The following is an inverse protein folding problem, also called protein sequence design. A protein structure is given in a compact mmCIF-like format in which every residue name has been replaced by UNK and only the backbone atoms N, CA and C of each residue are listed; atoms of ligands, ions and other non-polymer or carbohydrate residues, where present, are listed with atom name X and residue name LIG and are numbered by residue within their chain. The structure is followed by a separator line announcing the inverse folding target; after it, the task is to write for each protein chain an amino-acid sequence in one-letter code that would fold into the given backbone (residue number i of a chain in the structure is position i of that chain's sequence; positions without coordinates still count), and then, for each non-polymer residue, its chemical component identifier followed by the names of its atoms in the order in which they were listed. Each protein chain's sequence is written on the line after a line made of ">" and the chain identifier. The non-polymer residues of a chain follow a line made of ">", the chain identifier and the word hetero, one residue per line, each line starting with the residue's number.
data_IF_894724303745
#
_entry.id   IF_894724303745
#
_cell.length_a   1.000
_cell.length_b   1.000
_cell.length_c   1.000
_cell.angle_alpha   90.00
_cell.angle_beta   90.00
_cell.angle_gamma   90.00
#
_symmetry.space_group_name_H-M   'P 1'
#
loop_
_entity.id
_entity.type
_entity.pdbx_description
1 polymer ?
#
# COMPACT_ATOMS: atom_id res chain seq x y z
N UNK A 1 29.34 -28.85 35.23
CA UNK A 1 29.51 -28.71 33.05
C UNK A 1 27.97 -28.46 33.05
N UNK A 2 27.40 -27.03 32.42
CA UNK A 2 26.03 -26.88 32.36
C UNK A 2 25.50 -27.65 30.93
N UNK A 3 24.05 -28.29 31.13
CA UNK A 3 23.39 -28.60 30.40
C UNK A 3 22.81 -27.82 29.16
N UNK A 4 23.43 -26.78 28.83
CA UNK A 4 23.17 -25.35 28.02
C UNK A 4 24.75 -25.28 27.34
N UNK A 5 25.52 -25.33 27.60
CA UNK A 5 27.06 -25.96 26.49
C UNK A 5 26.87 -26.75 25.67
N UNK A 6 26.31 -28.26 25.68
CA UNK A 6 26.35 -29.11 25.33
C UNK A 6 25.04 -28.65 24.12
N UNK A 7 24.27 -28.37 24.32
CA UNK A 7 23.17 -28.07 23.06
C UNK A 7 24.02 -26.87 22.02
N UNK A 8 24.80 -25.98 22.38
CA UNK A 8 25.18 -25.21 21.90
C UNK A 8 26.34 -25.54 20.48
N UNK A 9 27.02 -26.82 21.43
CA UNK A 9 28.36 -27.37 20.84
C UNK A 9 27.38 -28.06 19.64
N UNK A 10 26.27 -28.49 19.56
CA UNK A 10 25.11 -29.01 18.96
C UNK A 10 24.81 -28.84 17.82
N UNK A 11 24.65 -27.57 18.41
CA UNK A 11 23.92 -26.27 17.24
C UNK A 11 25.33 -26.11 16.07
N UNK A 12 26.40 -25.70 16.58
CA UNK A 12 27.46 -25.21 15.73
C UNK A 12 27.87 -26.30 14.66
N UNK A 13 27.90 -27.36 14.84
CA UNK A 13 28.05 -28.76 14.29
C UNK A 13 26.85 -28.90 13.17
N UNK A 14 26.39 -28.29 13.27
CA UNK A 14 24.86 -28.71 12.61
C UNK A 14 24.91 -27.09 11.31
N UNK A 15 25.10 -26.25 11.79
CA UNK A 15 25.67 -25.12 11.07
C UNK A 15 26.30 -25.24 10.26
N UNK A 16 27.63 -25.45 10.46
CA UNK A 16 28.91 -26.03 9.52
C UNK A 16 28.30 -26.89 8.52
N UNK A 17 27.27 -27.54 8.53
CA UNK A 17 26.95 -28.60 7.57
C UNK A 17 26.60 -28.01 6.73
N UNK A 18 25.82 -26.54 6.90
CA UNK A 18 24.99 -25.77 5.73
C UNK A 18 26.18 -24.77 5.17
N UNK A 19 27.19 -24.63 6.08
CA UNK A 19 27.54 -22.72 5.32
C UNK A 19 29.17 -23.20 4.60
N UNK A 20 29.70 -24.33 4.12
CA UNK A 20 30.53 -24.69 3.32
C UNK A 20 30.01 -24.02 1.70
N UNK A 21 30.98 -23.15 1.27
CA UNK A 21 30.45 -22.45 -0.19
C UNK A 21 31.29 -23.59 -0.92
N UNK A 22 30.17 -24.54 -1.40
CA UNK A 22 31.08 -25.86 -2.50
C UNK A 22 31.57 -24.48 -3.43
N UNK A 23 33.32 -25.15 -3.47
CA UNK A 23 34.41 -24.22 -4.30
C UNK A 23 33.69 -24.66 -5.76
N UNK A 24 33.33 -23.26 -6.30
CA UNK A 24 33.15 -23.18 -7.84
C UNK A 24 34.53 -24.33 -8.18
N UNK A 25 34.17 -25.41 -8.68
CA UNK A 25 35.38 -26.04 -9.65
C UNK A 25 35.11 -25.08 -10.75
N UNK A 26 36.49 -24.90 -11.14
CA UNK A 26 37.07 -24.14 -12.24
C UNK A 26 36.10 -25.15 -13.45
N UNK A 27 35.51 -24.09 -13.82
CA UNK A 27 34.94 -24.25 -15.50
C UNK A 27 35.81 -25.37 -16.43
N UNK A 28 35.71 -26.57 -15.92
CA UNK A 28 36.60 -27.25 -17.29
C UNK A 28 35.50 -27.17 -18.43
N UNK A 29 36.32 -27.35 -19.48
CA UNK A 29 35.38 -27.19 -21.22
C UNK A 29 34.75 -28.54 -20.77
N UNK A 30 33.15 -28.45 -21.85
CA UNK A 30 32.03 -29.32 -21.84
C UNK A 30 32.65 -30.45 -21.93
N UNK A 31 32.58 -31.81 -21.27
CA UNK A 31 32.11 -33.29 -21.47
C UNK A 31 30.85 -33.20 -22.56
N UNK A 32 30.70 -34.40 -23.41
CA UNK A 32 29.93 -34.01 -24.45
C UNK A 32 28.50 -34.75 -23.36
N UNK A 33 27.06 -33.74 -23.60
CA UNK A 33 26.40 -33.91 -22.70
C UNK A 33 25.86 -35.06 -22.91
N UNK A 34 26.05 -36.25 -21.76
CA UNK A 34 25.63 -37.49 -22.44
C UNK A 34 24.33 -38.19 -22.41
N UNK A 35 23.85 -38.81 -23.07
CA UNK A 35 22.85 -39.60 -22.70
C UNK A 35 21.94 -39.76 -21.34
N UNK A 36 22.87 -40.29 -20.65
CA UNK A 36 22.48 -40.08 -19.30
C UNK A 36 22.11 -38.87 -18.29
N UNK A 37 22.67 -37.90 -18.76
CA UNK A 37 21.78 -36.39 -18.19
C UNK A 37 20.43 -36.42 -19.09
N UNK A 38 20.29 -36.76 -20.13
CA UNK A 38 19.23 -36.31 -20.77
C UNK A 38 17.91 -37.47 -19.96
N UNK A 39 18.36 -38.61 -19.67
CA UNK A 39 17.62 -39.85 -18.69
C UNK A 39 16.99 -39.26 -17.41
N UNK A 40 18.49 -38.60 -17.04
CA UNK A 40 18.21 -37.82 -15.31
C UNK A 40 17.19 -37.02 -15.64
N UNK A 41 16.47 -36.20 -16.98
CA UNK A 41 15.73 -35.17 -16.80
C UNK A 41 14.18 -36.22 -17.45
N UNK A 42 14.16 -37.44 -17.51
CA UNK A 42 13.38 -37.78 -17.64
C UNK A 42 12.65 -38.45 -16.49
N UNK A 43 13.20 -38.98 -15.53
CA UNK A 43 13.19 -39.58 -14.02
C UNK A 43 12.52 -38.14 -13.14
N UNK A 44 13.32 -37.10 -13.33
CA UNK A 44 12.63 -35.49 -12.93
C UNK A 44 11.21 -35.35 -13.36
N UNK A 45 11.02 -35.26 -14.61
CA UNK A 45 10.04 -35.23 -15.21
C UNK A 45 8.94 -35.77 -14.58
N UNK A 46 8.79 -37.47 -14.38
CA UNK A 46 7.76 -38.36 -14.09
C UNK A 46 7.66 -38.48 -12.36
N UNK A 47 8.49 -37.80 -11.71
CA UNK A 47 8.72 -37.78 -10.24
C UNK A 47 7.73 -36.37 -10.12
N UNK A 48 7.55 -35.44 -11.21
CA UNK A 48 6.67 -34.02 -10.75
C UNK A 48 5.48 -34.56 -10.40
N UNK A 49 4.83 -34.31 -9.40
CA UNK A 49 3.47 -33.85 -8.88
C UNK A 49 2.63 -32.96 -9.84
N UNK A 50 2.20 -33.33 -10.69
CA UNK A 50 1.49 -32.63 -11.46
C UNK A 50 0.42 -31.59 -10.47
N UNK A 51 -0.14 -32.28 -9.30
CA UNK A 51 -1.33 -31.49 -8.56
C UNK A 51 -0.48 -30.51 -7.82
N UNK A 52 0.87 -30.68 -7.20
CA UNK A 52 1.58 -29.21 -6.67
C UNK A 52 1.44 -28.26 -7.41
N UNK A 53 1.65 -28.59 -8.73
CA UNK A 53 2.22 -27.09 -9.67
C UNK A 53 0.85 -26.51 -10.06
N UNK A 54 0.04 -27.32 -10.39
CA UNK A 54 -1.49 -26.88 -10.77
C UNK A 54 -2.61 -26.24 -9.75
N UNK A 55 -1.95 -26.89 -8.56
CA UNK A 55 -2.70 -26.02 -7.13
C UNK A 55 -3.99 -26.45 -7.63
N UNK A 56 -4.69 -26.96 -7.63
CA UNK A 56 -6.40 -27.04 -8.32
C UNK A 56 -7.60 -26.81 -7.44
N UNK A 57 -6.68 -27.13 -5.81
CA UNK A 57 -7.39 -26.60 -4.52
C UNK A 57 -7.81 -24.93 -4.62
N UNK A 58 -6.83 -24.09 -4.97
CA UNK A 58 -6.97 -23.20 -4.87
C UNK A 58 -8.37 -22.46 -5.96
N UNK A 59 -8.98 -23.11 -6.40
CA UNK A 59 -9.94 -22.55 -7.51
C UNK A 59 -9.22 -21.99 -8.80
N UNK A 60 -9.90 -20.69 -9.19
CA UNK A 60 -9.61 -19.91 -10.03
C UNK A 60 -8.03 -19.44 -9.78
N UNK A 61 -7.40 -19.32 -8.65
CA UNK A 61 -6.11 -18.83 -8.09
C UNK A 61 -4.90 -20.26 -8.82
N UNK A 62 -5.59 -21.36 -8.91
CA UNK A 62 -4.74 -22.22 -9.63
C UNK A 62 -4.35 -21.80 -10.75
N UNK A 63 -3.40 -23.22 -11.29
CA UNK A 63 -2.89 -22.95 -13.11
C UNK A 63 -3.47 -23.82 -13.74
N UNK A 64 -4.61 -24.73 -13.58
CA UNK A 64 -5.26 -25.87 -14.35
C UNK A 64 -4.80 -26.34 -15.80
N UNK A 65 -4.67 -25.33 -16.36
CA UNK A 65 -4.06 -25.08 -17.84
C UNK A 65 -2.43 -25.73 -18.04
N UNK A 66 -1.95 -25.76 -16.87
CA UNK A 66 -0.57 -25.98 -16.76
C UNK A 66 -0.67 -27.89 -16.69
N UNK A 67 -1.37 -28.67 -16.27
CA UNK A 67 -1.86 -29.98 -16.04
C UNK A 67 -1.86 -30.52 -17.81
N UNK A 68 -2.54 -29.74 -18.61
CA UNK A 68 -2.19 -30.35 -20.43
C UNK A 68 -0.62 -30.40 -21.10
N UNK A 69 -0.03 -29.16 -20.12
CA UNK A 69 1.23 -28.94 -21.09
C UNK A 69 2.65 -29.42 -20.24
N UNK A 70 2.38 -29.57 -19.13
CA UNK A 70 3.02 -31.23 -18.33
C UNK A 70 3.05 -32.40 -18.62
N UNK A 71 2.02 -32.75 -19.48
CA UNK A 71 1.43 -33.94 -19.96
C UNK A 71 2.24 -33.93 -21.14
N UNK A 72 1.69 -32.75 -22.16
CA UNK A 72 2.85 -32.65 -23.67
C UNK A 72 4.15 -32.77 -23.28
N UNK A 73 4.92 -32.31 -22.40
CA UNK A 73 6.25 -32.27 -22.55
C UNK A 73 6.55 -33.36 -21.66
N UNK A 74 6.17 -34.45 -21.59
CA UNK A 74 6.57 -35.54 -20.95
C UNK A 74 6.23 -36.88 -22.06
N UNK A 75 5.22 -36.62 -22.61
CA UNK A 75 5.15 -37.02 -23.70
C UNK A 75 6.55 -36.64 -24.82
N UNK A 76 6.52 -35.37 -25.26
CA UNK A 76 7.75 -35.21 -25.70
C UNK A 76 9.29 -35.32 -25.31
N UNK A 77 9.94 -35.29 -24.03
CA UNK A 77 10.75 -36.31 -23.87
C UNK A 77 10.38 -37.68 -24.19
N UNK A 78 9.54 -38.15 -23.50
CA UNK A 78 9.45 -39.61 -23.78
C UNK A 78 10.27 -39.52 -25.33
N UNK A 79 9.54 -39.03 -26.56
CA UNK A 79 10.23 -39.08 -27.32
C UNK A 79 11.08 -39.00 -28.21
N UNK A 80 11.53 -38.05 -27.70
CA UNK A 80 13.59 -37.84 -27.86
C UNK A 80 14.51 -38.73 -26.95
N UNK A 81 14.06 -39.01 -26.21
CA UNK A 81 14.63 -40.46 -25.70
C UNK A 81 14.81 -41.76 -26.42
N UNK A 82 13.77 -41.81 -27.05
CA UNK A 82 13.54 -42.70 -28.66
C UNK A 82 14.51 -42.79 -29.38
N UNK A 83 14.58 -41.46 -29.66
CA UNK A 83 15.85 -40.82 -30.67
C UNK A 83 16.97 -40.37 -30.24
N UNK A 84 17.18 -40.27 -29.09
CA UNK A 84 18.35 -39.90 -28.58
C UNK A 84 20.03 -40.20 -29.00
N UNK A 85 20.40 -41.36 -29.45
CA UNK A 85 21.01 -42.14 -29.91
C UNK A 85 21.67 -41.88 -31.28
N UNK A 86 20.76 -41.33 -31.78
CA UNK A 86 20.59 -40.75 -33.08
C UNK A 86 20.47 -39.51 -33.35
N UNK A 87 20.61 -38.61 -32.42
CA UNK A 87 20.31 -36.92 -32.59
C UNK A 87 21.74 -36.63 -32.72
N UNK A 88 21.67 -35.49 -33.09
CA UNK A 88 23.21 -34.40 -33.15
C UNK A 88 23.14 -34.18 -31.40
N UNK A 89 24.39 -34.05 -31.01
CA UNK A 89 24.85 -34.20 -29.60
C UNK A 89 24.24 -32.84 -29.35
N UNK A 90 24.78 -31.66 -30.06
CA UNK A 90 23.92 -30.01 -29.94
C UNK A 90 23.34 -30.17 -29.75
N UNK A 91 21.68 -30.74 -30.48
CA UNK A 91 20.37 -30.63 -30.19
C UNK A 91 20.24 -31.36 -29.53
N UNK A 92 20.82 -32.19 -29.00
CA UNK A 92 20.53 -32.93 -27.17
C UNK A 92 20.82 -32.18 -26.22
N UNK A 93 21.84 -31.28 -26.57
CA UNK A 93 22.19 -30.17 -25.56
C UNK A 93 20.83 -29.14 -25.47
N UNK A 94 20.97 -28.47 -26.50
CA UNK A 94 20.00 -27.59 -26.48
C UNK A 94 18.40 -28.22 -26.06
N UNK A 95 17.99 -29.28 -26.34
CA UNK A 95 16.73 -29.96 -25.88
C UNK A 95 17.06 -29.97 -24.35
N UNK A 96 18.46 -30.43 -23.75
CA UNK A 96 17.92 -30.73 -22.77
C UNK A 96 18.28 -29.37 -21.49
N UNK A 97 19.02 -28.42 -21.96
CA UNK A 97 18.81 -27.17 -21.66
C UNK A 97 17.43 -26.27 -21.33
N UNK A 98 16.86 -26.72 -22.36
CA UNK A 98 15.32 -25.25 -22.73
C UNK A 98 13.97 -26.40 -21.83
N UNK A 99 14.47 -28.20 -21.74
CA UNK A 99 13.33 -28.53 -20.78
C UNK A 99 13.76 -28.44 -18.94
N UNK A 100 15.46 -28.40 -18.93
CA UNK A 100 15.90 -28.60 -17.37
C UNK A 100 15.09 -27.22 -17.28
N UNK A 101 15.31 -25.65 -17.60
CA UNK A 101 14.58 -24.74 -17.12
C UNK A 101 13.43 -24.45 -16.92
N UNK A 102 12.85 -25.03 -18.05
CA UNK A 102 11.33 -25.32 -17.92
C UNK A 102 11.07 -26.40 -16.37
N UNK A 103 11.43 -27.43 -16.57
CA UNK A 103 10.97 -28.44 -15.11
C UNK A 103 11.83 -27.08 -14.05
N UNK A 104 12.78 -27.03 -13.72
CA UNK A 104 13.24 -26.28 -12.64
C UNK A 104 12.21 -24.97 -12.13
N UNK A 105 11.29 -24.36 -13.44
CA UNK A 105 10.43 -23.12 -12.80
C UNK A 105 9.33 -24.00 -12.20
N UNK A 106 8.89 -25.27 -12.64
CA UNK A 106 7.78 -25.98 -12.23
C UNK A 106 7.89 -26.35 -10.79
N UNK A 107 9.39 -27.04 -10.75
CA UNK A 107 9.81 -27.11 -9.44
C UNK A 107 9.34 -26.16 -8.54
N UNK A 108 10.09 -24.80 -8.79
CA UNK A 108 9.88 -23.78 -7.58
C UNK A 108 8.27 -23.50 -7.60
N UNK A 109 7.74 -23.82 -8.72
CA UNK A 109 6.41 -23.50 -8.48
C UNK A 109 5.38 -24.62 -7.57
N UNK A 110 5.99 -25.66 -7.54
CA UNK A 110 5.70 -26.79 -6.66
C UNK A 110 6.07 -26.80 -5.20
N UNK A 111 7.20 -25.84 -5.14
CA UNK A 111 7.56 -25.81 -3.47
C UNK A 111 6.50 -25.15 -2.90
N UNK A 112 6.11 -23.96 -3.46
CA UNK A 112 5.71 -22.88 -2.68
C UNK A 112 3.72 -23.09 -2.11
N UNK A 113 4.14 -22.56 -0.96
CA UNK A 113 2.84 -23.06 -0.50
C UNK A 113 1.87 -22.01 -0.86
N UNK A 114 0.43 -22.25 -0.71
CA UNK A 114 -0.97 -21.78 -1.43
C UNK A 114 -0.64 -19.76 -1.07
N UNK A 115 -0.76 -19.57 0.03
CA UNK A 115 -0.89 -17.97 -0.07
C UNK A 115 0.76 -17.47 -0.66
N UNK A 116 1.55 -17.76 -0.55
CA UNK A 116 2.97 -17.64 -1.19
C UNK A 116 2.87 -17.98 -2.79
N UNK A 117 2.35 -18.86 -2.96
CA UNK A 117 2.13 -19.10 -4.62
C UNK A 117 1.00 -17.96 -5.59
N UNK A 118 0.30 -17.65 -4.24
CA UNK A 118 -0.77 -17.00 -4.94
C UNK A 118 -1.05 -15.16 -4.94
N UNK A 119 0.78 -15.01 -3.70
CA UNK A 119 1.20 -13.65 -4.16
C UNK A 119 2.51 -13.76 -5.37
N UNK A 120 3.05 -14.54 -5.48
CA UNK A 120 3.86 -15.21 -6.42
C UNK A 120 4.04 -15.23 -8.13
N UNK A 121 2.24 -15.41 -7.95
CA UNK A 121 1.39 -16.31 -9.37
C UNK A 121 2.05 -15.22 -10.77
N UNK A 122 2.17 -14.08 -10.70
CA UNK A 122 2.39 -13.35 -12.03
C UNK A 122 3.75 -13.39 -12.24
N UNK A 123 4.64 -13.75 -11.58
CA UNK A 123 6.13 -13.53 -11.44
C UNK A 123 6.20 -14.95 -12.20
N UNK A 124 5.23 -16.16 -12.40
CA UNK A 124 5.58 -17.29 -13.18
C UNK A 124 5.13 -17.53 -15.01
N UNK A 125 4.73 -16.51 -15.10
CA UNK A 125 3.95 -16.36 -16.36
C UNK A 125 4.78 -16.41 -17.74
N UNK A 126 5.48 -15.31 -17.31
CA UNK A 126 6.70 -14.59 -18.46
C UNK A 126 8.01 -15.83 -18.54
N UNK A 127 8.71 -16.23 -17.30
CA UNK A 127 8.98 -17.35 -17.47
C UNK A 127 9.02 -19.14 -18.01
N UNK A 128 7.89 -18.93 -17.63
CA UNK A 128 7.36 -20.65 -18.24
C UNK A 128 6.93 -20.43 -19.83
N UNK A 129 6.41 -19.20 -20.46
CA UNK A 129 6.15 -18.82 -22.04
C UNK A 129 7.71 -18.62 -22.55
N UNK A 130 8.79 -18.14 -21.83
CA UNK A 130 10.07 -17.94 -22.37
C UNK A 130 10.20 -19.52 -22.79
N UNK A 131 10.33 -20.38 -21.89
CA UNK A 131 11.07 -21.37 -21.87
C UNK A 131 10.12 -22.22 -22.89
N UNK A 132 9.11 -22.40 -22.85
CA UNK A 132 8.03 -23.01 -23.55
C UNK A 132 8.53 -22.35 -24.93
N UNK A 133 8.41 -21.41 -25.34
CA UNK A 133 8.98 -20.99 -26.81
C UNK A 133 10.50 -21.76 -26.93
N UNK A 134 10.89 -21.82 -25.85
CA UNK A 134 12.86 -22.80 -26.39
C UNK A 134 12.24 -23.96 -26.60
N UNK A 135 11.77 -24.72 -25.96
CA UNK A 135 10.99 -25.98 -26.51
C UNK A 135 10.46 -26.13 -27.54
N UNK A 136 10.24 -25.67 -28.17
CA UNK A 136 9.22 -25.61 -29.78
C UNK A 136 10.00 -25.32 -30.35
N UNK A 137 11.45 -24.53 -30.11
CA UNK A 137 12.50 -23.75 -31.42
C UNK A 137 13.12 -25.49 -31.61
N UNK A 138 13.26 -26.12 -30.56
CA UNK A 138 13.88 -27.72 -30.30
C UNK A 138 13.57 -28.83 -31.18
N UNK A 139 12.09 -28.94 -30.79
CA UNK A 139 11.06 -29.98 -30.73
C UNK A 139 10.87 -30.41 -32.44
N UNK A 140 10.99 -29.43 -33.22
CA UNK A 140 11.02 -29.97 -34.73
C UNK A 140 11.87 -30.85 -35.38
N UNK A 141 13.06 -30.83 -34.73
CA UNK A 141 14.02 -31.82 -35.06
C UNK A 141 13.90 -32.94 -34.55
N UNK A 142 13.17 -33.35 -33.70
CA UNK A 142 12.88 -34.44 -32.55
C UNK A 142 11.99 -35.00 -32.88
N UNK A 143 10.99 -34.23 -33.68
CA UNK A 143 9.13 -35.00 -34.63
C UNK A 143 9.74 -35.28 -35.50
N UNK A 144 10.71 -34.77 -36.51
CA UNK A 144 11.06 -35.69 -37.63
C UNK A 144 11.71 -36.86 -37.49
N UNK A 145 12.79 -37.06 -36.40
CA UNK A 145 13.28 -37.93 -36.11
C UNK A 145 13.06 -39.14 -36.01
N UNK A 146 11.11 -38.65 -34.95
CA UNK A 146 10.71 -39.75 -34.24
C UNK A 146 9.32 -40.16 -34.74
N UNK A 147 9.32 -39.27 -35.72
CA UNK A 147 8.45 -39.37 -37.48
C UNK A 147 9.22 -40.97 -38.56
N UNK A 148 10.38 -40.13 -38.45
CA UNK A 148 11.54 -41.24 -39.54
C UNK A 148 11.19 -42.65 -39.01
N UNK A 149 11.81 -42.57 -37.45
CA UNK A 149 11.92 -44.21 -36.70
C UNK A 149 10.80 -45.00 -36.93
N UNK A 150 9.28 -44.27 -36.59
CA UNK A 150 7.85 -44.48 -36.63
C UNK A 150 7.54 -45.53 -38.20
N UNK A 151 8.73 -45.18 -38.92
CA UNK A 151 8.00 -45.66 -39.80
C UNK A 151 6.73 -45.39 -41.18
N UNK A 152 6.52 -44.23 -40.61
CA UNK A 152 5.40 -43.30 -41.14
C UNK A 152 5.77 -42.74 -42.26
N UNK A 153 6.63 -42.58 -42.74
CA UNK A 153 7.39 -41.68 -43.97
C UNK A 153 7.41 -42.29 -44.99
N UNK A 154 7.46 -44.15 -45.02
CA UNK A 154 7.00 -44.89 -46.21
C UNK A 154 5.46 -44.83 -46.57
N UNK A 155 4.78 -43.57 -46.60
CA UNK A 155 4.33 -42.98 -47.70
C UNK A 155 4.05 -41.42 -47.91
N UNK A 156 4.94 -40.94 -49.12
CA UNK A 156 5.77 -39.76 -48.86
C UNK A 156 4.49 -38.73 -48.68
N UNK A 157 3.52 -38.90 -49.19
CA UNK A 157 2.79 -37.20 -49.98
C UNK A 157 1.57 -37.54 -48.97
N UNK A 158 0.71 -38.61 -48.29
CA UNK A 158 -0.11 -38.32 -46.96
C UNK A 158 0.39 -38.34 -45.40
N UNK A 159 1.69 -38.58 -45.06
CA UNK A 159 2.17 -38.49 -43.99
C UNK A 159 2.60 -36.90 -43.57
N UNK A 160 3.37 -36.56 -44.51
CA UNK A 160 3.55 -35.07 -45.08
C UNK A 160 2.17 -34.29 -44.80
N UNK A 161 1.43 -34.66 -45.81
CA UNK A 161 0.38 -33.82 -45.55
C UNK A 161 -0.03 -34.10 -44.34
N UNK A 162 -0.71 -34.60 -43.72
CA UNK A 162 -1.45 -35.30 -42.46
C UNK A 162 -0.55 -34.91 -41.55
N UNK A 163 0.47 -34.46 -41.64
CA UNK A 163 1.68 -33.71 -40.45
C UNK A 163 1.76 -32.20 -40.44
N UNK A 164 1.47 -31.74 -41.92
CA UNK A 164 1.23 -30.16 -42.07
C UNK A 164 -0.29 -30.04 -41.89
N UNK A 165 -0.86 -30.62 -41.99
CA UNK A 165 -2.91 -30.54 -41.71
C UNK A 165 -2.94 -30.45 -40.31
N UNK A 166 -2.29 -31.32 -39.06
CA UNK A 166 -1.80 -31.44 -37.64
C UNK A 166 -1.54 -30.11 -37.69
N UNK A 167 -0.19 -29.97 -38.37
CA UNK A 167 0.36 -28.57 -37.44
C UNK A 167 -0.44 -27.65 -38.23
N UNK A 168 -0.69 -27.28 -39.33
CA UNK A 168 -1.73 -26.10 -39.40
C UNK A 168 -3.34 -26.43 -38.47
N UNK A 169 -4.07 -27.48 -38.40
CA UNK A 169 -4.69 -27.38 -37.36
C UNK A 169 -4.43 -27.41 -35.91
N UNK A 170 -3.35 -27.90 -35.49
CA UNK A 170 -2.71 -27.21 -33.98
C UNK A 170 -2.07 -25.98 -34.07
N UNK A 171 -1.41 -25.19 -34.86
CA UNK A 171 -1.15 -24.07 -34.85
C UNK A 171 -2.38 -22.97 -34.76
N UNK A 172 -4.00 -23.82 -35.61
CA UNK A 172 -5.12 -22.73 -35.37
C UNK A 172 -5.96 -22.78 -34.32
N UNK A 173 -6.02 -24.24 -33.54
CA UNK A 173 -6.68 -24.20 -32.42
C UNK A 173 -5.76 -23.46 -31.30
N UNK A 174 -4.79 -23.93 -31.35
CA UNK A 174 -3.42 -23.24 -30.56
C UNK A 174 -3.66 -21.55 -30.71
N UNK A 175 -3.90 -21.19 -31.74
CA UNK A 175 -3.82 -19.56 -31.97
C UNK A 175 -5.09 -19.31 -31.62
N UNK A 176 -6.08 -20.00 -31.84
CA UNK A 176 -7.58 -19.43 -31.03
C UNK A 176 -7.66 -19.39 -29.87
N UNK A 177 -6.72 -20.61 -29.22
CA UNK A 177 -6.84 -20.53 -28.06
C UNK A 177 -5.85 -19.68 -26.95
N UNK A 178 -4.46 -18.93 -27.44
CA UNK A 178 -3.88 -18.05 -27.52
C UNK A 178 -4.56 -16.50 -27.59
N UNK A 179 -5.71 -16.55 -28.61
CA UNK A 179 -6.08 -15.35 -28.77
C UNK A 179 -7.26 -14.64 -28.07
N UNK A 180 -8.18 -16.22 -27.58
CA UNK A 180 -8.98 -16.42 -26.61
C UNK A 180 -8.36 -16.16 -25.73
N UNK A 181 -7.61 -17.03 -24.56
CA UNK A 181 -6.63 -16.95 -23.91
C UNK A 181 -6.06 -15.07 -23.45
N UNK A 182 -5.36 -14.47 -24.34
CA UNK A 182 -4.81 -13.02 -24.70
C UNK A 182 -6.31 -12.36 -24.29
N UNK A 183 -7.37 -12.90 -24.72
CA UNK A 183 -8.77 -11.47 -24.95
C UNK A 183 -9.43 -11.56 -23.60
N UNK A 184 -9.16 -13.34 -23.05
CA UNK A 184 -9.75 -13.27 -21.83
C UNK A 184 -8.92 -13.14 -20.82
N UNK A 185 -7.36 -13.10 -20.82
CA UNK A 185 -6.70 -12.12 -19.75
C UNK A 185 -6.98 -11.09 -20.05
N UNK A 186 -7.32 -10.13 -21.43
CA UNK A 186 -7.11 -8.74 -21.09
C UNK A 186 -8.51 -8.44 -20.60
N UNK A 187 -9.41 -8.96 -21.41
CA UNK A 187 -11.07 -9.08 -20.20
C UNK A 187 -10.91 -9.24 -18.37
N UNK A 188 -9.83 -9.79 -18.38
CA UNK A 188 -9.87 -10.66 -16.57
C UNK A 188 -9.30 -9.30 -16.28
N UNK A 189 -8.25 -9.09 -16.93
CA UNK A 189 -7.25 -7.58 -16.06
C UNK A 189 -7.97 -6.58 -16.09
N UNK A 190 -8.86 -6.24 -17.39
CA UNK A 190 -9.48 -4.66 -17.14
C UNK A 190 -10.51 -4.85 -15.80
N UNK A 191 -11.25 -6.32 -16.10
CA UNK A 191 -12.23 -6.04 -15.00
C UNK A 191 -11.33 -6.41 -13.69
N UNK A 192 -10.28 -6.33 -13.45
CA UNK A 192 -9.20 -7.00 -12.26
C UNK A 192 -9.04 -5.22 -12.08
N UNK A 193 -8.49 -4.67 -12.93
CA UNK A 193 -8.45 -3.09 -12.66
C UNK A 193 -9.52 -2.13 -12.13
N UNK A 194 -10.61 -2.75 -13.07
CA UNK A 194 -12.00 -2.04 -12.68
C UNK A 194 -12.38 -2.38 -11.36
N UNK A 195 -12.58 -3.67 -10.56
CA UNK A 195 -12.58 -3.77 -9.64
C UNK A 195 -12.05 -3.67 -8.60
N UNK A 196 -10.56 -3.69 -8.94
CA UNK A 196 -9.43 -2.87 -7.90
C UNK A 196 -9.61 -1.59 -7.74
N UNK A 197 -9.61 -0.71 -9.03
CA UNK A 197 -9.93 0.98 -8.64
C UNK A 197 -11.38 1.30 -8.11
N UNK A 198 -12.16 -0.27 -8.40
CA UNK A 198 -13.75 0.39 -7.51
C UNK A 198 -13.39 -0.16 -6.05
N UNK A 199 -12.52 -1.18 -5.87
CA UNK A 199 -12.40 -1.10 -4.40
C UNK A 199 -11.72 -0.17 -3.12
N UNK A 200 -10.54 0.44 -4.33
CA UNK A 200 -9.63 1.15 -4.02
C UNK A 200 -10.39 2.40 -3.44
N UNK A 201 -11.34 2.72 -4.68
CA UNK A 201 -11.51 4.22 -4.33
C UNK A 201 -12.98 4.23 -3.24
N UNK A 202 -13.54 2.88 -3.27
CA UNK A 202 -14.34 2.68 -2.12
C UNK A 202 -14.19 2.08 -0.56
N UNK A 203 -13.08 1.82 -0.15
CA UNK A 203 -12.18 1.39 0.69
C UNK A 203 -11.20 2.31 1.10
N UNK A 204 -10.29 3.06 0.59
CA UNK A 204 -10.12 4.64 0.56
C UNK A 204 -10.52 5.81 0.98
N UNK A 205 -11.73 5.84 0.44
CA UNK A 205 -12.84 6.89 1.12
C UNK A 205 -13.18 6.67 2.69
N UNK A 206 -13.86 5.42 2.45
CA UNK A 206 -14.53 5.07 3.44
C UNK A 206 -13.37 5.14 5.15
N UNK A 207 -12.08 4.67 4.38
CA UNK A 207 -11.51 4.99 5.81
C UNK A 207 -10.97 6.13 5.67
N UNK A 208 -11.31 6.84 5.00
CA UNK A 208 -10.84 8.74 4.67
C UNK A 208 -12.11 9.63 5.83
N UNK A 209 -13.37 8.93 5.48
CA UNK A 209 -14.16 9.29 6.07
C UNK A 209 -14.17 9.10 7.69
N UNK A 210 -13.81 7.54 7.82
CA UNK A 210 -13.80 7.21 9.04
C UNK A 210 -12.81 7.94 10.43
N UNK A 211 -11.82 8.29 9.62
CA UNK A 211 -10.27 9.30 9.94
C UNK A 211 -11.18 10.79 10.61
N UNK A 212 -12.03 11.21 9.43
CA UNK A 212 -12.66 12.57 9.79
C UNK A 212 -13.20 12.64 10.74
N UNK A 213 -14.24 11.70 10.84
CA UNK A 213 -15.20 11.46 11.95
C UNK A 213 -14.62 11.22 13.12
N UNK A 214 -13.53 10.48 13.57
CA UNK A 214 -13.02 10.18 14.71
C UNK A 214 -12.47 11.51 15.25
N UNK A 215 -11.69 12.43 14.22
CA UNK A 215 -11.01 13.85 13.98
C UNK A 215 -12.05 14.52 14.62
N UNK A 216 -13.18 14.97 13.75
CA UNK A 216 -14.01 15.82 14.53
C UNK A 216 -14.78 15.47 16.12
N UNK A 217 -15.13 14.34 16.04
CA UNK A 217 -15.62 14.36 17.85
C UNK A 217 -14.54 14.03 18.88
N UNK A 218 -13.35 14.18 18.69
CA UNK A 218 -11.78 14.84 19.25
C UNK A 218 -11.78 16.14 19.21
N UNK A 219 -12.08 16.95 18.11
CA UNK A 219 -11.77 18.26 18.18
C UNK A 219 -13.43 18.92 19.13
N UNK A 220 -14.10 18.63 18.61
CA UNK A 220 -15.91 19.08 19.35
C UNK A 220 -15.33 19.06 20.87
N UNK A 221 -14.92 17.30 21.95
CA UNK A 221 -14.30 17.41 22.62
C UNK A 221 -13.77 18.43 23.29
N UNK A 222 -12.64 18.63 22.72
CA UNK A 222 -11.81 19.65 23.13
C UNK A 222 -12.24 21.29 22.90
N UNK A 223 -12.74 21.65 22.04
CA UNK A 223 -14.01 22.85 21.81
C UNK A 223 -15.09 22.70 23.02
N UNK A 224 -15.50 21.98 23.51
CA UNK A 224 -16.45 21.54 24.91
C UNK A 224 -15.43 21.78 26.02
N UNK A 225 -13.96 21.31 26.33
CA UNK A 225 -13.41 21.76 27.20
C UNK A 225 -13.00 23.02 27.41
N UNK A 226 -12.39 23.69 26.57
CA UNK A 226 -11.96 25.28 26.15
C UNK A 226 -13.90 26.12 26.45
N UNK A 227 -14.46 25.53 25.83
CA UNK A 227 -15.92 26.83 26.24
C UNK A 227 -15.74 26.79 27.59
N UNK A 228 -16.27 25.13 28.56
CA UNK A 228 -16.31 24.90 29.57
C UNK A 228 -14.99 26.11 30.58
N UNK A 229 -14.19 25.98 29.93
CA UNK A 229 -12.60 26.88 30.96
C UNK A 229 -12.77 28.06 30.67
N UNK A 230 -12.94 29.07 29.57
CA UNK A 230 -13.28 30.06 29.27
C UNK A 230 -14.45 30.50 29.88
N UNK A 231 -15.64 29.39 29.80
CA UNK A 231 -16.55 30.01 30.98
C UNK A 231 -16.54 30.00 32.02
N UNK A 232 -15.63 28.90 33.21
CA UNK A 232 -15.59 29.36 34.16
C UNK A 232 -14.64 30.25 34.45
N UNK A 233 -13.79 30.59 33.72
CA UNK A 233 -12.71 31.70 33.69
C UNK A 233 -12.85 32.91 33.68
N UNK A 234 -13.97 33.65 32.61
CA UNK A 234 -14.77 34.71 32.88
C UNK A 234 -15.51 34.55 34.28
N UNK A 235 -16.41 33.57 34.99
CA UNK A 235 -17.09 33.44 35.77
C UNK A 235 -16.08 34.17 37.19
N UNK A 236 -14.81 33.49 36.61
CA UNK A 236 -14.30 33.82 37.97
C UNK A 236 -13.57 35.78 38.00
N UNK A 237 -13.52 36.03 36.73
CA UNK A 237 -13.08 37.15 36.44
C UNK A 237 -14.17 38.35 37.14
N UNK A 238 -15.04 38.16 36.86
CA UNK A 238 -16.91 38.53 36.99
C UNK A 238 -16.90 38.73 38.59
N UNK A 239 -16.84 37.36 39.39
CA UNK A 239 -16.81 37.33 40.50
C UNK A 239 -15.38 37.90 41.63
N UNK A 240 -14.42 37.97 40.98
CA UNK A 240 -13.36 38.71 41.53
C UNK A 240 -13.42 40.42 41.31
N UNK A 241 -13.87 40.51 39.88
CA UNK A 241 -14.43 42.14 39.98
C UNK A 241 -15.28 42.85 41.11
N UNK A 242 -16.45 41.70 41.06
CA UNK A 242 -17.41 42.28 42.17
C UNK A 242 -17.21 42.11 43.69
N UNK A 243 -16.09 41.29 43.85
CA UNK A 243 -15.64 41.23 44.98
C UNK A 243 -15.08 42.58 45.65
N UNK A 244 -14.04 42.94 44.67
CA UNK A 244 -13.32 44.18 44.53
C UNK A 244 -14.46 45.70 44.60
N UNK A 245 -14.88 45.77 43.62
CA UNK A 245 -16.22 46.52 44.60
C UNK A 245 -17.13 46.56 45.69
N UNK A 246 -17.40 44.98 46.01
CA UNK A 246 -17.93 45.43 47.49
C UNK A 246 -16.70 45.22 48.60
N UNK A 247 -15.90 45.03 48.67
CA UNK A 247 -14.34 45.36 49.56
C UNK A 247 -13.81 46.17 48.99
N UNK A 248 -14.23 47.48 48.61
CA UNK A 248 -12.65 48.83 48.72
C UNK A 248 -11.70 48.45 49.33
N UNK A 249 -10.73 49.04 49.40
CA UNK A 249 -9.99 49.17 50.44
C UNK A 249 -10.27 49.85 51.61
N UNK A 250 -9.51 49.52 52.96
CA UNK A 250 -10.40 49.95 53.96
C UNK A 250 -10.27 51.37 54.02
N UNK A 251 -8.76 51.95 53.50
CA UNK A 251 -8.73 53.52 53.48
C UNK A 251 -9.52 54.50 52.68
N UNK A 252 -10.66 53.96 51.93
CA UNK A 252 -11.85 54.90 51.68
C UNK A 252 -13.37 54.80 52.29
N UNK A 253 -12.98 53.74 53.87
CA UNK A 253 -14.58 53.45 54.24
C UNK A 253 -14.23 54.16 55.80
N UNK A 254 -13.40 53.90 56.17
CA UNK A 254 -13.28 54.05 57.32
C UNK A 254 -13.33 55.92 57.57
N UNK A 255 -14.70 56.56 57.90
CA UNK A 255 -14.56 57.78 58.64
C UNK A 255 -14.38 57.53 60.00
N UNK A 256 -14.18 56.60 60.79
CA UNK A 256 -13.97 56.69 62.45
C UNK A 256 -12.40 56.21 62.74
N UNK A 257 -11.65 57.01 63.18
CA UNK A 257 -10.72 56.97 64.00
C UNK A 257 -9.56 56.12 63.42
N UNK A 258 -8.25 57.13 63.34
CA UNK A 258 -7.23 56.51 64.27
C UNK A 258 -6.00 55.54 63.56
N UNK A 259 -6.42 55.20 62.47
CA UNK A 259 -5.07 53.89 61.98
C UNK A 259 -5.72 54.52 60.19
N UNK A 260 -4.92 55.49 60.15
CA UNK A 260 -4.11 56.01 58.69
C UNK A 260 -3.62 55.01 58.02
N UNK A 261 -4.01 54.31 57.57
CA UNK A 261 -3.64 52.68 56.84
C UNK A 261 -2.58 53.75 55.68
N UNK A 262 -1.38 53.45 55.55
CA UNK A 262 -0.71 54.32 54.92
C UNK A 262 -0.69 54.83 53.50
N UNK A 263 -1.03 56.16 52.92
CA UNK A 263 -1.16 55.83 51.49
C UNK A 263 -0.29 55.06 50.42
N UNK A 264 1.06 54.10 50.87
CA UNK A 264 1.35 53.45 49.95
C UNK A 264 1.35 52.26 50.11
N UNK A 265 0.47 51.78 50.93
CA UNK A 265 -0.13 50.13 51.55
C UNK A 265 -1.82 49.81 50.46
N UNK A 266 -2.54 51.34 50.35
CA UNK A 266 -3.42 51.44 49.95
C UNK A 266 -3.04 51.16 48.11
N UNK A 267 -1.99 52.09 47.93
CA UNK A 267 -1.76 51.58 46.50
C UNK A 267 -1.25 50.60 46.02
N UNK A 268 -0.14 50.01 47.08
CA UNK A 268 0.46 48.43 46.80
C UNK A 268 -0.73 47.31 46.69
N UNK A 269 -1.81 47.47 47.94
CA UNK A 269 -2.95 46.47 47.68
C UNK A 269 -3.72 46.83 46.56
N UNK A 270 -3.68 48.12 45.98
CA UNK A 270 -4.74 48.45 45.06
C UNK A 270 -3.87 47.68 43.33
N UNK A 271 -2.37 47.80 43.03
CA UNK A 271 -1.78 47.33 42.44
C UNK A 271 -1.94 45.91 42.34
N UNK A 272 -1.99 45.21 43.34
CA UNK A 272 -1.87 43.84 43.13
C UNK A 272 -3.51 43.34 42.89
N UNK A 273 -4.46 44.42 43.10
CA UNK A 273 -5.93 43.61 42.78
C UNK A 273 -5.59 43.73 41.38
N UNK A 274 -5.49 44.92 40.95
CA UNK A 274 -5.06 45.04 39.32
C UNK A 274 -4.38 43.97 38.20
N UNK A 275 -3.25 43.58 39.17
CA UNK A 275 -2.22 42.20 38.36
C UNK A 275 -3.25 41.11 38.17
N UNK A 276 -3.99 41.28 39.69
CA UNK A 276 -4.44 39.55 39.60
C UNK A 276 -5.48 39.82 39.03
N UNK A 277 -6.47 40.81 38.54
CA UNK A 277 -7.47 40.87 37.09
C UNK A 277 -7.48 40.75 36.23
N UNK A 278 -6.04 41.90 36.20
CA UNK A 278 -5.09 41.38 34.31
C UNK A 278 -4.91 40.04 34.11
N UNK A 279 -4.49 39.44 35.36
CA UNK A 279 -3.86 38.16 34.93
C UNK A 279 -5.18 36.95 34.29
N UNK A 280 -6.10 37.59 35.47
CA UNK A 280 -7.52 36.37 34.99
C UNK A 280 -8.07 37.17 33.81
N UNK A 281 -7.79 38.21 33.29
CA UNK A 281 -8.70 38.61 31.84
C UNK A 281 -7.68 38.06 31.06
N UNK A 282 -6.33 37.88 31.49
CA UNK A 282 -5.35 37.30 30.01
C UNK A 282 -5.57 36.20 29.90
N UNK A 283 -6.05 35.30 31.08
CA UNK A 283 -5.90 33.83 30.94
C UNK A 283 -8.03 33.50 30.30
N UNK A 284 -8.63 34.40 30.79
CA UNK A 284 -9.72 33.96 29.84
C UNK A 284 -9.50 34.78 28.36
N UNK A 285 -9.22 35.31 28.11
CA UNK A 285 -8.81 36.16 26.61
C UNK A 285 -7.77 34.58 25.95
N UNK A 286 -7.06 34.25 27.05
CA UNK A 286 -6.31 33.25 26.20
C UNK A 286 -7.05 31.65 26.23
N UNK A 287 -8.10 31.46 26.99
CA UNK A 287 -8.99 30.26 26.61
C UNK A 287 -10.21 30.27 25.55
N UNK A 288 -10.49 31.37 25.02
CA UNK A 288 -11.32 32.16 24.30
C UNK A 288 -10.68 31.86 22.52
N UNK A 289 -9.27 32.61 23.08
CA UNK A 289 -8.41 32.17 21.64
C UNK A 289 -8.06 30.20 21.31
N UNK A 290 -8.06 29.60 21.94
CA UNK A 290 -7.99 28.33 22.13
C UNK A 290 -9.36 27.87 21.48
N UNK A 291 -10.80 28.19 21.87
CA UNK A 291 -11.84 27.76 21.81
C UNK A 291 -12.08 28.26 20.67
N UNK A 292 -11.83 29.61 19.69
CA UNK A 292 -11.90 29.88 18.44
C UNK A 292 -10.98 28.66 17.77
N UNK A 293 -9.47 28.65 18.07
CA UNK A 293 -8.73 27.67 16.93
C UNK A 293 -9.48 26.53 17.12
N UNK A 294 -10.22 25.36 17.83
CA UNK A 294 -10.46 24.74 18.09
C UNK A 294 -11.50 24.23 17.16
N UNK A 295 -12.96 25.35 17.25
CA UNK A 295 -14.09 25.68 16.50
C UNK A 295 -13.30 25.50 15.04
N UNK A 296 -12.50 26.51 14.73
CA UNK A 296 -12.16 26.32 13.19
C UNK A 296 -11.28 25.46 12.54
N UNK A 297 -10.63 24.43 13.55
CA UNK A 297 -10.07 23.54 13.00
C UNK A 297 -10.91 22.49 12.75
N UNK A 298 -12.26 22.76 13.48
CA UNK A 298 -13.28 21.27 13.63
C UNK A 298 -14.90 21.85 11.90
N UNK A 299 -14.62 22.69 12.18
CA UNK A 299 -15.23 23.62 10.86
C UNK A 299 -14.40 23.24 9.70
N UNK A 300 -12.83 23.32 9.54
CA UNK A 300 -12.48 22.98 8.64
C UNK A 300 -12.09 20.95 8.41
N UNK A 301 -12.14 20.23 9.41
CA UNK A 301 -12.47 19.22 9.31
C UNK A 301 -13.80 18.90 8.81
N UNK A 302 -14.94 19.45 9.00
CA UNK A 302 -16.47 18.83 8.33
C UNK A 302 -16.36 19.26 7.15
N UNK A 303 -15.66 20.68 6.62
CA UNK A 303 -15.41 20.74 4.82
C UNK A 303 -14.56 20.16 4.07
N UNK A 304 -13.78 19.18 4.92
CA UNK A 304 -12.89 18.31 4.30
C UNK A 304 -13.40 16.45 4.34
N UNK A 305 -14.63 16.70 5.09
CA UNK A 305 -15.34 15.57 5.56
C UNK A 305 -16.29 15.86 4.23
N UNK A 306 -17.05 16.93 4.20
CA UNK A 306 -18.37 16.99 3.08
C UNK A 306 -17.58 17.08 1.62
N UNK A 307 -16.51 17.83 1.04
CA UNK A 307 -15.55 17.29 -0.12
C UNK A 307 -15.61 15.51 -0.03
N UNK A 308 -14.73 15.15 0.54
CA UNK A 308 -14.57 14.26 0.82
C UNK A 308 -15.86 13.27 0.15
N UNK A 309 -17.25 13.18 0.89
CA UNK A 309 -18.28 12.51 0.86
C UNK A 309 -18.58 12.78 -0.52
N UNK A 310 -18.68 14.07 -1.35
CA UNK A 310 -18.94 14.83 -2.64
C UNK A 310 -17.84 13.79 -3.71
N UNK A 311 -16.83 13.83 -3.31
CA UNK A 311 -15.43 12.58 -4.28
C UNK A 311 -16.34 11.83 -4.99
N UNK A 312 -16.99 10.71 -4.33
CA UNK A 312 -17.53 9.63 -5.11
C UNK A 312 -18.14 10.39 -6.16
N UNK A 313 -19.23 11.17 -5.33
CA UNK A 313 -20.02 11.10 -6.71
C UNK A 313 -19.80 11.87 -7.85
N UNK A 314 -19.06 12.74 -7.99
CA UNK A 314 -18.34 13.42 -8.80
C UNK A 314 -17.53 12.69 -9.46
N UNK A 315 -16.90 11.97 -9.13
CA UNK A 315 -15.86 10.69 -9.92
C UNK A 315 -17.09 10.25 -11.03
N UNK A 316 -17.96 9.43 -10.18
CA UNK A 316 -18.70 8.77 -10.68
C UNK A 316 -19.57 9.81 -11.66
N UNK A 317 -19.74 10.64 -11.26
CA UNK A 317 -20.79 11.38 -12.63
C UNK A 317 -19.82 11.96 -14.09
N UNK A 318 -18.62 11.74 -13.73
CA UNK A 318 -17.42 11.90 -15.11
C UNK A 318 -17.45 10.75 -16.20
N UNK A 319 -17.53 10.73 -17.25
CA UNK A 319 -18.02 9.90 -18.33
C UNK A 319 -16.88 9.61 -18.98
N UNK A 320 -15.99 10.66 -18.88
CA UNK A 320 -14.23 10.48 -19.88
C UNK A 320 -13.76 10.36 -18.74
N UNK A 321 -12.22 9.52 -18.53
CA UNK A 321 -11.13 9.75 -17.94
C UNK A 321 -10.25 10.57 -17.74
N UNK A 322 -10.31 11.51 -18.37
CA UNK A 322 -9.53 12.96 -18.71
C UNK A 322 -9.95 13.76 -17.33
N UNK A 323 -11.54 13.70 -17.50
CA UNK A 323 -12.56 14.75 -16.81
C UNK A 323 -12.38 14.36 -15.21
N UNK A 324 -12.40 12.93 -15.40
CA UNK A 324 -12.00 12.56 -13.84
C UNK A 324 -11.02 12.62 -13.22
N UNK A 325 -9.71 12.58 -13.77
CA UNK A 325 -8.35 13.01 -13.31
C UNK A 325 -8.03 14.62 -13.03
N UNK A 326 -9.01 15.40 -13.96
CA UNK A 326 -8.94 16.99 -13.69
C UNK A 326 -9.62 17.20 -12.40
N UNK A 327 -11.23 16.49 -12.55
CA UNK A 327 -11.88 17.01 -11.30
C UNK A 327 -11.66 16.14 -9.82
N UNK A 328 -10.84 15.10 -9.91
CA UNK A 328 -9.77 14.69 -9.11
C UNK A 328 -9.04 15.57 -8.11
N UNK A 329 -7.46 15.88 -9.12
CA UNK A 329 -7.04 17.10 -8.74
C UNK A 329 -7.35 17.57 -8.33
N UNK A 330 -8.51 18.67 -8.69
CA UNK A 330 -9.23 20.40 -8.29
C UNK A 330 -10.14 19.74 -6.87
N UNK A 331 -10.88 18.33 -6.16
CA UNK A 331 -10.62 17.75 -5.33
C UNK A 331 -10.09 17.59 -4.32
N UNK A 332 -8.76 16.79 -4.47
CA UNK A 332 -7.84 16.49 -3.24
C UNK A 332 -6.71 18.35 -3.64
N UNK A 333 -7.30 19.06 -4.50
CA UNK A 333 -6.34 20.71 -4.17
C UNK A 333 -7.50 21.12 -2.96
N UNK A 334 -8.54 20.84 -3.17
CA UNK A 334 -10.02 21.31 -2.42
C UNK A 334 -9.67 20.87 -0.63
N UNK A 335 -9.62 19.57 -0.93
CA UNK A 335 -9.34 18.98 0.51
C UNK A 335 -7.96 19.27 1.40
N UNK A 336 -6.99 20.21 0.85
CA UNK A 336 -5.48 19.77 1.11
C UNK A 336 -5.78 21.31 1.23
N UNK A 337 -5.57 22.19 0.12
CA UNK A 337 -5.99 23.47 0.60
C UNK A 337 -7.29 24.74 0.89
N UNK A 338 -8.04 24.52 1.99
CA UNK A 338 -8.62 24.98 2.14
C UNK A 338 -8.50 27.07 1.76
N UNK A 339 -7.99 27.41 0.54
CA UNK A 339 -8.03 28.75 -0.31
C UNK A 339 -9.23 29.58 -0.32
N UNK A 340 -9.09 30.71 0.36
CA UNK A 340 -10.30 31.53 0.03
C UNK A 340 -12.08 31.39 0.14
N UNK A 341 -12.00 30.53 1.00
CA UNK A 341 -13.42 30.21 1.13
C UNK A 341 -14.50 31.33 1.42
N UNK A 342 -13.55 32.52 2.02
CA UNK A 342 -14.33 34.09 2.12
C UNK A 342 -14.51 34.25 3.63
N UNK A 343 -14.66 33.10 4.06
CA UNK A 343 -15.43 32.97 5.66
C UNK A 343 -14.28 33.58 6.84
N UNK A 344 -12.95 33.71 6.55
CA UNK A 344 -12.02 33.75 7.00
C UNK A 344 -10.98 34.80 7.26
N UNK A 345 -10.42 35.19 5.76
CA UNK A 345 -9.26 36.31 5.64
C UNK A 345 -9.72 37.70 5.85
N UNK A 346 -11.27 38.18 6.63
CA UNK A 346 -11.44 39.09 6.88
C UNK A 346 -11.23 38.91 8.68
N UNK A 347 -10.71 37.75 9.40
CA UNK A 347 -10.50 37.46 11.15
C UNK A 347 -9.56 37.22 10.82
N UNK A 348 -8.55 36.91 10.13
CA UNK A 348 -7.16 37.13 10.68
C UNK A 348 -6.50 38.68 11.19
N UNK A 349 -6.50 38.67 12.63
CA UNK A 349 -5.27 39.24 13.48
C UNK A 349 -5.66 40.86 13.67
N UNK A 350 -7.03 41.43 13.64
CA UNK A 350 -6.92 42.52 14.27
C UNK A 350 -7.71 42.38 15.70
N UNK A 351 -7.74 41.50 16.55
CA UNK A 351 -7.90 41.39 18.24
C UNK A 351 -6.61 41.39 18.74
N UNK A 352 -5.42 42.03 18.52
CA UNK A 352 -4.76 42.48 19.23
C UNK A 352 -4.75 43.52 20.13
N UNK A 353 -4.85 43.05 21.36
CA UNK A 353 -4.48 43.82 22.08
C UNK A 353 -5.65 45.24 22.75
N UNK A 354 -6.43 45.10 24.22
CA UNK A 354 -7.11 46.76 23.90
C UNK A 354 -5.71 47.62 23.65
N UNK A 355 -5.62 48.16 22.61
CA UNK A 355 -5.29 49.71 22.38
C UNK A 355 -5.85 50.62 23.10
N UNK A 356 -7.24 50.39 23.20
CA UNK A 356 -8.25 51.40 23.47
C UNK A 356 -7.89 51.62 25.02
N UNK A 357 -7.21 50.33 25.74
CA UNK A 357 -7.31 50.96 27.26
C UNK A 357 -6.11 51.84 27.23
N UNK A 358 -4.78 51.23 26.30
CA UNK A 358 -3.72 52.27 26.51
C UNK A 358 -3.86 53.27 26.51
N UNK A 359 -4.84 53.45 25.39
CA UNK A 359 -4.71 54.94 24.39
C UNK A 359 -5.45 55.79 25.59
N UNK A 360 -6.70 55.07 25.88
CA UNK A 360 -7.41 56.23 26.57
C UNK A 360 -6.81 56.84 28.09
N UNK A 361 -5.72 56.20 28.37
CA UNK A 361 -4.94 56.39 29.40
C UNK A 361 -3.65 57.61 29.36
N UNK A 362 -3.38 56.97 28.39
CA UNK A 362 -2.48 58.03 27.44
C UNK A 362 -3.03 59.74 26.73
N UNK A 363 -3.75 59.19 26.23
CA UNK A 363 -4.68 60.61 26.12
C UNK A 363 -5.21 61.54 26.85
N UNK A 364 -6.09 60.81 28.19
CA UNK A 364 -6.49 61.58 29.52
C UNK A 364 -5.02 62.27 30.13
N UNK A 365 -4.07 61.83 30.39
CA UNK A 365 -2.84 62.04 30.60
C UNK A 365 -1.95 63.13 29.83
N UNK A 366 -1.88 63.51 28.66
CA UNK A 366 -1.30 64.31 28.02
C UNK A 366 -2.69 65.55 27.70
N UNK A 367 -3.70 65.45 27.67
CA UNK A 367 -4.86 66.45 28.10
C UNK A 367 -4.82 67.68 29.09
N UNK A 368 -3.56 67.01 30.06
CA UNK A 368 -3.44 68.13 31.60
C UNK A 368 -2.22 68.55 31.30
N UNK A 369 -1.29 68.81 30.70
CA UNK A 369 -0.38 69.33 30.32
C UNK A 369 -0.24 70.29 29.48
#
# INVERSE_FOLDING_TARGET
>A
MNPLEIKFSELISRYERIGQPRLVRSITLPHPMSIAEFRDLIEHVDGLDVSKVTKPELGTLGLPVLAEAIVQVRKEIGAISSVASESSQQRLEAATSAYRQYLTTLYDIASLRGEEFATRRSEFGGPLAAQWDAIREVWPYFAALVTDKSGLVEAPNSAIAKIEAARAQSEDSIRTIVSSLTEQATKQASKIEENARKTATGFSVRAAQDQFDQASVSLARKATAWGLLALLAFGCFVEFAFQIYRNPPSVFTDKSVGHIASIPEAIYLTAIRITLLTAIGAFATFCVKMLRAHLHMSEFNNHRRRVANSMAAFVEATQTPEQRDLIFGKLVDAVVNFGDSGLLEKDSESLGVPSIAFEAITKNLTSKS
#
